data_IF_685418614757
#
_entry.id   IF_685418614757
#
_cell.length_a   1.000
_cell.length_b   1.000
_cell.length_c   1.000
_cell.angle_alpha   90.00
_cell.angle_beta   90.00
_cell.angle_gamma   90.00
#
_symmetry.space_group_name_H-M   'P 1'
#
loop_
_entity.id
_entity.type
_entity.pdbx_description
1 polymer ?
#
# COMPACT_ATOMS: atom_id res chain seq x y z
N UNK A 1 -13.18 0.07 2.87
CA UNK A 1 -13.19 -0.81 1.86
C UNK A 1 -13.60 -2.20 2.04
N UNK A 2 -14.66 -2.91 1.55
CA UNK A 2 -14.93 -4.21 2.12
C UNK A 2 -13.69 -5.37 1.13
N UNK A 3 -12.84 -4.57 -0.02
CA UNK A 3 -11.84 -5.58 -0.63
C UNK A 3 -10.38 -4.78 -0.10
N UNK A 4 -10.19 -3.67 0.81
CA UNK A 4 -9.10 -3.61 1.03
C UNK A 4 -8.62 -4.38 2.37
N UNK A 5 -7.25 -4.72 2.37
CA UNK A 5 -6.41 -5.46 3.14
C UNK A 5 -6.45 -5.04 4.02
N UNK A 6 -6.38 -5.73 5.20
CA UNK A 6 -5.04 -5.76 6.52
C UNK A 6 -4.51 -5.20 6.77
N UNK A 7 -3.81 -4.11 7.40
CA UNK A 7 -2.86 -3.86 7.54
C UNK A 7 -1.81 -4.73 7.97
N UNK A 8 -0.56 -4.53 8.67
CA UNK A 8 0.17 -4.90 9.98
C UNK A 8 -0.06 -4.25 10.76
N UNK A 9 -0.50 -5.15 12.08
CA UNK A 9 -0.42 -4.11 13.43
C UNK A 9 1.13 -3.81 13.90
N UNK A 10 1.08 -2.44 14.28
CA UNK A 10 2.73 -1.79 14.58
C UNK A 10 3.64 -2.58 14.50
N UNK A 11 4.40 -2.72 13.75
CA UNK A 11 5.60 -3.33 13.81
C UNK A 11 6.92 -2.67 14.51
N UNK A 12 7.80 -3.89 15.51
CA UNK A 12 8.86 -3.53 15.94
C UNK A 12 9.82 -2.92 15.19
N UNK A 13 10.58 -1.54 15.29
CA UNK A 13 11.60 -0.86 14.42
C UNK A 13 12.21 -0.55 15.44
N UNK A 14 13.56 -0.26 14.93
CA UNK A 14 14.94 0.80 15.50
C UNK A 14 15.16 2.20 14.72
N UNK A 15 14.87 2.73 14.84
CA UNK A 15 15.67 4.29 13.83
C UNK A 15 16.43 5.07 14.26
N UNK A 16 17.83 4.78 14.15
CA UNK A 16 18.84 5.21 14.09
C UNK A 16 19.15 6.04 13.07
N UNK A 17 19.38 7.22 14.37
CA UNK A 17 19.85 8.92 13.32
C UNK A 17 21.24 8.42 12.61
N UNK A 18 22.35 7.31 12.97
CA UNK A 18 23.39 7.16 12.31
C UNK A 18 23.31 6.52 11.25
N UNK A 19 22.03 5.93 10.41
CA UNK A 19 21.66 4.83 9.58
C UNK A 19 20.64 5.58 8.70
N UNK A 20 20.61 4.79 7.64
CA UNK A 20 19.62 5.04 6.51
C UNK A 20 18.39 4.55 7.07
N UNK A 21 17.14 5.00 6.50
CA UNK A 21 16.19 4.06 6.84
C UNK A 21 15.77 3.87 8.58
N UNK A 22 15.08 2.38 8.19
CA UNK A 22 14.55 1.66 9.33
C UNK A 22 14.81 0.57 9.53
N UNK A 23 15.57 -0.27 10.78
CA UNK A 23 15.64 -1.55 11.08
C UNK A 23 14.13 -1.88 11.40
N UNK A 24 13.15 -2.81 10.97
CA UNK A 24 12.38 -3.44 11.21
C UNK A 24 12.27 -4.49 11.21
N UNK A 25 11.26 -5.44 12.13
CA UNK A 25 11.43 -6.82 13.00
C UNK A 25 9.89 -7.32 11.89
N UNK A 26 10.80 -8.02 10.64
CA UNK A 26 9.25 -8.58 9.60
C UNK A 26 9.33 -10.42 9.91
N UNK A 27 10.10 -10.63 11.04
CA UNK A 27 10.13 -12.19 11.39
C UNK A 27 8.77 -12.79 11.43
N UNK A 28 7.82 -11.89 11.92
CA UNK A 28 6.70 -12.74 12.41
C UNK A 28 5.69 -11.58 12.49
N UNK A 29 5.23 -10.87 11.56
CA UNK A 29 4.51 -9.69 11.54
C UNK A 29 2.78 -10.13 11.27
N UNK A 30 2.33 -9.78 12.08
CA UNK A 30 0.87 -9.76 12.88
C UNK A 30 -0.36 -8.56 11.60
N UNK A 31 -0.97 -9.61 11.29
CA UNK A 31 -2.23 -8.55 10.54
C UNK A 31 -3.22 -7.91 11.60
N UNK A 32 -3.47 -6.97 11.78
CA UNK A 32 -4.28 -6.27 12.16
C UNK A 32 -5.99 -6.34 11.64
N UNK A 33 -7.04 -6.15 12.66
CA UNK A 33 -8.69 -6.40 12.84
C UNK A 33 -8.84 -5.74 11.64
N UNK A 34 -9.61 -5.84 10.60
CA UNK A 34 -10.13 -4.23 9.57
C UNK A 34 -11.40 -4.11 9.86
N UNK A 35 -11.52 -2.84 10.09
CA UNK A 35 -13.28 -2.78 10.22
C UNK A 35 -14.29 -1.69 9.19
N UNK A 36 -14.73 -1.85 8.90
CA UNK A 36 -15.70 -1.33 7.36
C UNK A 36 -17.04 -0.73 7.79
N UNK A 37 -17.83 0.27 7.69
CA UNK A 37 -18.79 0.34 7.45
C UNK A 37 -19.99 0.11 6.53
N UNK A 38 -21.06 -1.00 6.17
CA UNK A 38 -21.85 -1.25 5.61
C UNK A 38 -23.44 -0.28 5.71
N UNK A 39 -23.93 0.26 4.67
CA UNK A 39 -25.26 0.52 4.93
C UNK A 39 -26.46 -0.19 4.34
N UNK A 40 -27.36 -0.44 5.08
CA UNK A 40 -28.43 -1.39 4.71
C UNK A 40 -29.49 -0.61 4.96
N UNK A 41 -30.47 -0.63 2.92
CA UNK A 41 -31.57 -0.36 2.71
C UNK A 41 -33.09 -1.85 3.21
N UNK A 42 -33.44 -1.47 4.09
CA UNK A 42 -34.68 -1.99 4.40
C UNK A 42 -35.97 -1.74 3.49
N UNK A 43 -36.44 -2.13 2.38
CA UNK A 43 -37.42 -2.60 1.49
C UNK A 43 -38.48 -2.74 2.54
N UNK A 44 -39.61 -1.87 2.58
CA UNK A 44 -40.50 -2.37 3.71
C UNK A 44 -41.40 -1.74 4.84
N UNK A 45 -40.34 -1.79 6.05
CA UNK A 45 -41.28 -1.83 7.32
C UNK A 45 -39.92 -1.90 8.28
N UNK A 46 -39.76 -1.07 8.90
CA UNK A 46 -39.42 -0.50 10.39
C UNK A 46 -38.74 -2.49 10.89
N UNK A 47 -39.97 -3.11 11.69
CA UNK A 47 -40.26 -4.67 11.62
C UNK A 47 -38.73 -5.45 11.02
N UNK A 48 -38.84 -5.47 9.85
CA UNK A 48 -37.37 -5.88 9.45
C UNK A 48 -36.13 -5.57 9.83
N UNK A 49 -35.71 -4.31 9.73
CA UNK A 49 -34.86 -3.41 10.56
C UNK A 49 -34.52 -4.48 11.60
N UNK A 50 -35.42 -4.32 12.65
CA UNK A 50 -35.58 -4.62 14.06
C UNK A 50 -35.03 -6.39 14.11
N UNK A 51 -35.46 -6.91 13.42
CA UNK A 51 -35.37 -8.76 13.26
C UNK A 51 -33.65 -8.82 12.53
N UNK A 52 -33.16 -7.76 11.57
CA UNK A 52 -32.11 -7.43 11.57
C UNK A 52 -31.03 -7.28 12.96
N UNK A 53 -31.37 -6.49 13.02
CA UNK A 53 -30.76 -5.96 14.61
C UNK A 53 -30.71 -6.97 15.42
N UNK A 54 -31.55 -7.69 15.83
CA UNK A 54 -32.05 -8.78 16.68
C UNK A 54 -30.96 -10.01 16.60
N UNK A 55 -30.94 -10.29 15.21
CA UNK A 55 -29.99 -10.94 14.41
C UNK A 55 -28.43 -10.68 14.42
N UNK A 56 -27.96 -10.14 14.48
CA UNK A 56 -26.78 -9.44 14.41
C UNK A 56 -26.24 -9.38 15.93
N UNK A 57 -27.41 -9.25 16.73
CA UNK A 57 -26.78 -8.98 18.23
C UNK A 57 -26.80 -10.68 19.20
N UNK A 58 -27.07 -11.43 18.63
CA UNK A 58 -27.93 -12.74 18.97
C UNK A 58 -26.43 -13.64 19.07
N UNK A 59 -25.15 -13.51 17.95
CA UNK A 59 -23.84 -13.75 18.35
C UNK A 59 -22.72 -13.29 17.86
N UNK A 60 -21.91 -13.66 18.30
CA UNK A 60 -20.68 -12.74 18.67
C UNK A 60 -20.30 -12.59 16.94
N UNK A 61 -20.25 -13.30 15.93
CA UNK A 61 -19.77 -13.87 14.92
C UNK A 61 -20.72 -14.32 13.70
N UNK A 62 -20.51 -13.53 12.61
CA UNK A 62 -21.65 -13.79 11.63
C UNK A 62 -20.54 -13.85 10.08
N UNK A 63 -21.38 -15.19 9.67
CA UNK A 63 -21.18 -15.57 8.14
C UNK A 63 -21.80 -14.43 6.98
N UNK A 64 -21.01 -13.74 6.58
CA UNK A 64 -21.73 -13.00 5.72
C UNK A 64 -21.23 -12.96 4.32
N UNK A 65 -22.18 -13.41 2.99
CA UNK A 65 -22.03 -13.69 1.81
C UNK A 65 -22.25 -12.57 1.18
N UNK A 66 -20.88 -12.01 0.34
CA UNK A 66 -21.07 -11.00 -0.44
C UNK A 66 -21.11 -11.41 -2.04
N UNK A 67 -22.17 -11.99 -2.63
CA UNK A 67 -22.39 -12.56 -3.50
C UNK A 67 -21.94 -11.74 -4.80
N UNK A 68 -21.96 -10.63 -5.22
CA UNK A 68 -21.66 -9.80 -6.03
C UNK A 68 -20.39 -9.69 -6.29
N UNK A 69 -19.14 -10.14 -5.31
CA UNK A 69 -17.60 -10.07 -5.56
C UNK A 69 -16.98 -11.72 -5.22
N UNK A 70 -18.26 -12.18 -4.64
CA UNK A 70 -17.89 -14.08 -4.55
C UNK A 70 -16.85 -13.82 -2.96
N UNK A 71 -16.92 -13.28 -2.24
CA UNK A 71 -16.67 -13.43 -0.78
C UNK A 71 -17.40 -13.66 0.10
N UNK A 72 -16.91 -14.43 1.23
CA UNK A 72 -17.48 -14.89 2.39
C UNK A 72 -16.87 -14.46 3.42
N UNK A 73 -17.00 -13.85 4.36
CA UNK A 73 -16.36 -13.36 5.30
C UNK A 73 -17.11 -13.75 6.97
N UNK A 74 -16.50 -13.75 7.91
CA UNK A 74 -16.96 -14.08 9.52
C UNK A 74 -16.65 -12.62 9.70
N UNK A 75 -17.62 -11.79 10.55
CA UNK A 75 -17.81 -10.57 10.57
C UNK A 75 -18.58 -10.33 11.93
N UNK A 76 -17.82 -9.58 13.02
CA UNK A 76 -18.64 -9.31 14.32
C UNK A 76 -19.08 -7.89 14.14
N UNK A 77 -20.17 -7.83 14.65
CA UNK A 77 -20.58 -6.69 14.91
C UNK A 77 -19.94 -5.24 15.81
N UNK A 78 -19.33 -4.61 15.53
CA UNK A 78 -18.50 -3.07 16.37
C UNK A 78 -20.06 -2.27 16.81
N UNK A 79 -20.72 -1.73 16.17
CA UNK A 79 -21.43 -0.49 16.52
C UNK A 79 -22.58 -0.56 15.58
N UNK A 80 -23.71 0.20 15.87
CA UNK A 80 -24.51 0.94 15.03
C UNK A 80 -24.51 2.71 14.60
N UNK A 81 -23.92 2.11 13.66
CA UNK A 81 -23.56 3.70 13.36
C UNK A 81 -24.43 5.11 13.11
N UNK A 82 -25.69 4.88 12.66
CA UNK A 82 -26.67 5.59 12.57
C UNK A 82 -27.71 5.05 11.66
N UNK A 83 -29.20 5.50 11.81
CA UNK A 83 -30.34 5.22 11.12
C UNK A 83 -31.25 6.39 10.70
N UNK A 84 -31.47 6.40 9.81
CA UNK A 84 -31.96 7.45 8.74
C UNK A 84 -33.11 6.65 8.21
N UNK A 85 -34.18 7.60 8.85
CA UNK A 85 -35.73 7.26 8.17
C UNK A 85 -36.22 8.07 6.83
N UNK A 86 -35.17 9.17 6.52
CA UNK A 86 -35.85 9.77 5.37
C UNK A 86 -36.55 8.98 4.15
N UNK A 87 -37.74 9.73 3.66
CA UNK A 87 -37.92 9.20 2.14
C UNK A 87 -38.74 7.79 3.29
N UNK A 88 -39.13 7.66 4.24
CA UNK A 88 -40.06 6.36 4.83
C UNK A 88 -39.20 5.10 4.27
N UNK A 89 -38.14 4.89 4.02
CA UNK A 89 -37.44 3.66 3.88
C UNK A 89 -36.32 3.75 5.14
N UNK A 90 -36.14 2.50 6.17
CA UNK A 90 -34.54 3.03 7.00
C UNK A 90 -33.16 2.43 6.09
N UNK A 91 -32.90 3.26 6.37
CA UNK A 91 -31.27 3.39 5.87
C UNK A 91 -30.61 2.78 7.33
N UNK A 92 -29.22 1.78 7.83
CA UNK A 92 -28.90 1.23 8.61
C UNK A 92 -27.75 1.19 8.25
N UNK A 93 -26.77 2.25 9.10
CA UNK A 93 -25.48 2.14 9.49
C UNK A 93 -24.73 0.62 9.97
N UNK A 94 -24.08 0.08 9.82
CA UNK A 94 -23.58 -0.88 10.83
C UNK A 94 -22.12 -1.31 10.31
N UNK A 95 -21.19 -1.07 11.47
CA UNK A 95 -19.78 -0.69 11.49
C UNK A 95 -19.02 -2.41 12.13
N UNK A 96 -18.56 -3.21 11.00
CA UNK A 96 -18.22 -4.54 11.09
C UNK A 96 -16.77 -4.67 11.51
N UNK A 97 -16.48 -5.51 12.05
CA UNK A 97 -15.24 -6.04 12.26
C UNK A 97 -15.03 -7.24 11.45
N UNK A 98 -13.94 -7.72 10.89
CA UNK A 98 -13.24 -8.81 10.37
C UNK A 98 -12.05 -9.05 10.95
N UNK A 99 -11.67 -9.83 11.95
CA UNK A 99 -10.70 -10.67 13.33
C UNK A 99 -9.80 -11.68 12.51
N UNK A 100 -10.18 -12.22 11.98
CA UNK A 100 -9.36 -13.26 10.84
C UNK A 100 -8.48 -12.84 9.78
N UNK A 101 -7.70 -11.79 9.98
CA UNK A 101 -7.65 -11.67 8.63
C UNK A 101 -6.50 -12.70 7.34
N UNK A 102 -6.10 -13.38 8.30
CA UNK A 102 -5.71 -14.53 7.37
C UNK A 102 -6.37 -15.95 6.87
N UNK A 103 -7.48 -15.61 6.67
CA UNK A 103 -8.86 -16.22 5.90
C UNK A 103 -8.47 -15.57 4.63
N UNK A 104 -8.27 -14.66 4.32
CA UNK A 104 -8.07 -13.75 3.23
C UNK A 104 -6.78 -14.01 2.29
N UNK A 105 -5.87 -14.60 2.84
CA UNK A 105 -4.91 -15.39 2.21
C UNK A 105 -5.49 -16.79 1.35
N UNK A 106 -4.62 -16.46 0.05
CA UNK A 106 -4.81 -17.43 -0.64
C UNK A 106 -3.91 -18.23 -1.54
N UNK A 107 -3.61 -19.25 -1.86
CA UNK A 107 -2.35 -20.15 -1.76
C UNK A 107 -2.67 -20.50 -3.29
N UNK A 108 -3.81 -20.47 -4.04
CA UNK A 108 -3.93 -20.71 -5.32
C UNK A 108 -3.05 -20.01 -6.37
N UNK A 109 -2.61 -20.60 -7.57
CA UNK A 109 -1.53 -19.86 -8.49
C UNK A 109 -2.54 -19.35 -8.96
N UNK A 110 -2.11 -17.98 -9.20
CA UNK A 110 -2.97 -16.84 -10.08
C UNK A 110 -3.03 -17.36 -11.55
N UNK A 111 -3.89 -16.81 -12.19
CA UNK A 111 -4.67 -16.98 -13.81
C UNK A 111 -4.21 -16.07 -14.40
N UNK A 112 -3.34 -15.45 -15.55
CA UNK A 112 -3.34 -14.36 -16.10
C UNK A 112 -4.42 -13.93 -16.98
N UNK A 113 -4.83 -12.76 -17.56
CA UNK A 113 -5.36 -12.83 -18.90
C UNK A 113 -4.75 -11.70 -19.97
N UNK A 114 -4.07 -11.14 -19.40
CA UNK A 114 -3.21 -10.27 -19.99
C UNK A 114 -1.80 -10.89 -20.52
N UNK A 115 -0.98 -10.05 -21.51
CA UNK A 115 0.00 -10.35 -21.68
C UNK A 115 0.95 -10.05 -20.90
N UNK A 116 2.22 -11.14 -21.09
CA UNK A 116 3.51 -11.27 -20.04
C UNK A 116 4.32 -10.13 -19.98
N UNK A 117 4.69 -9.19 -19.07
CA UNK A 117 5.74 -8.39 -18.83
C UNK A 117 6.20 -7.82 -17.52
N UNK A 118 7.78 -8.10 -18.28
CA UNK A 118 8.81 -8.13 -16.77
C UNK A 118 9.13 -6.60 -16.10
N UNK A 119 8.24 -5.31 -16.71
CA UNK A 119 8.15 -4.46 -16.37
C UNK A 119 8.11 -4.43 -14.80
N UNK A 120 7.57 -4.98 -13.82
CA UNK A 120 8.02 -5.30 -12.87
C UNK A 120 7.55 -6.58 -12.26
N UNK A 121 8.69 -7.20 -11.19
CA UNK A 121 8.89 -8.39 -10.77
C UNK A 121 8.22 -8.50 -9.22
N UNK A 122 7.80 -9.56 -8.77
CA UNK A 122 7.90 -9.64 -7.21
C UNK A 122 8.39 -10.86 -6.65
N UNK A 123 9.55 -10.77 -6.15
CA UNK A 123 10.22 -11.88 -5.34
C UNK A 123 10.72 -13.12 -7.15
N UNK A 124 11.39 -12.26 -7.88
CA UNK A 124 11.21 -12.69 -9.50
C UNK A 124 10.25 -13.11 -10.27
N UNK A 125 9.04 -13.00 -9.54
CA UNK A 125 7.70 -13.46 -10.55
C UNK A 125 6.87 -11.84 -11.25
N UNK A 126 6.92 -11.89 -12.33
CA UNK A 126 6.07 -10.95 -13.02
C UNK A 126 4.59 -11.02 -12.26
N UNK A 127 4.70 -9.22 -12.01
CA UNK A 127 3.02 -8.94 -11.57
C UNK A 127 1.82 -9.22 -12.37
N UNK A 128 2.50 -9.48 -13.89
CA UNK A 128 1.50 -9.63 -15.02
C UNK A 128 0.89 -11.11 -14.55
N UNK A 129 1.90 -11.92 -14.32
CA UNK A 129 0.86 -13.52 -14.30
C UNK A 129 -0.20 -13.34 -13.22
N UNK A 130 -0.32 -12.00 -12.19
CA UNK A 130 -1.48 -11.97 -11.42
C UNK A 130 -2.59 -11.19 -11.89
N UNK A 131 -2.72 -10.87 -13.66
CA UNK A 131 -3.47 -10.67 -14.62
C UNK A 131 -3.04 -8.19 -13.77
N UNK A 132 -2.33 -8.45 -13.07
CA UNK A 132 -1.30 -6.63 -12.88
C UNK A 132 -1.05 -6.19 -13.53
N UNK A 133 -1.58 -5.12 -14.10
CA UNK A 133 -0.43 -4.24 -14.55
C UNK A 133 -0.20 -2.83 -13.64
N UNK A 134 0.91 -2.11 -13.42
CA UNK A 134 1.17 -0.95 -12.67
C UNK A 134 0.97 0.10 -14.11
N UNK A 135 0.03 1.17 -13.63
CA UNK A 135 -0.24 2.29 -14.28
C UNK A 135 0.67 3.59 -14.21
N UNK A 136 0.50 4.33 -14.94
CA UNK A 136 1.04 5.63 -15.03
C UNK A 136 1.11 6.00 -14.21
N UNK A 137 2.14 6.81 -13.62
CA UNK A 137 2.34 7.69 -12.22
C UNK A 137 3.24 7.10 -11.41
N UNK A 138 3.38 5.49 -11.14
CA UNK A 138 3.81 4.89 -10.35
C UNK A 138 5.04 4.91 -10.22
N UNK A 139 6.05 4.87 -11.39
CA UNK A 139 7.39 5.15 -11.66
C UNK A 139 7.67 6.07 -10.61
N UNK A 140 7.10 7.83 -10.93
CA UNK A 140 7.42 8.98 -10.42
C UNK A 140 7.49 8.57 -9.16
N UNK A 141 6.82 7.62 -8.30
CA UNK A 141 7.13 7.30 -6.90
C UNK A 141 8.60 6.18 -6.30
N UNK A 142 8.72 5.89 -7.37
CA UNK A 142 9.70 4.83 -7.24
C UNK A 142 10.96 5.62 -7.14
N UNK A 143 11.03 6.77 -8.68
CA UNK A 143 12.12 7.89 -8.69
C UNK A 143 12.08 8.77 -7.79
N UNK A 144 11.47 9.09 -7.03
CA UNK A 144 11.26 10.10 -5.78
C UNK A 144 12.31 9.68 -4.68
N UNK A 145 13.54 10.95 -4.65
CA UNK A 145 14.15 10.40 -3.24
C UNK A 145 13.98 10.20 -1.96
N UNK A 146 14.38 9.82 -1.01
CA UNK A 146 13.81 9.24 0.13
C UNK A 146 13.95 10.49 0.98
N UNK A 147 13.13 11.01 1.44
CA UNK A 147 12.86 12.07 2.71
C UNK A 147 14.55 11.80 3.36
N UNK A 148 15.10 13.18 3.67
CA UNK A 148 15.83 13.39 5.04
C UNK A 148 15.98 13.13 5.94
N UNK A 149 16.92 12.70 7.20
CA UNK A 149 16.53 11.98 8.43
C UNK A 149 16.95 13.77 9.20
N UNK A 150 15.90 14.24 10.64
CA UNK A 150 16.39 15.16 10.74
C UNK A 150 17.65 14.78 11.54
N UNK A 151 18.83 15.75 11.32
CA UNK A 151 20.02 15.88 12.16
C UNK A 151 20.09 16.52 13.32
N UNK A 152 20.58 16.73 13.82
CA UNK A 152 21.16 17.76 14.96
C UNK A 152 21.47 19.26 14.69
N UNK A 153 19.93 19.94 15.27
CA UNK A 153 20.00 21.14 15.17
C UNK A 153 19.87 22.13 15.96
N UNK A 154 20.21 23.06 16.49
CA UNK A 154 20.39 23.83 17.68
C UNK A 154 20.27 25.17 17.25
N UNK A 155 19.06 25.73 17.24
CA UNK A 155 19.23 27.28 17.26
C UNK A 155 18.99 27.96 18.40
N UNK A 156 20.20 28.68 19.04
CA UNK A 156 20.60 29.62 20.10
C UNK A 156 20.03 30.86 20.48
N UNK A 157 19.60 31.69 20.67
CA UNK A 157 19.49 32.73 20.89
C UNK A 157 20.10 33.37 20.61
N UNK A 158 21.37 33.79 21.36
CA UNK A 158 22.22 34.16 21.20
C UNK A 158 23.80 34.30 20.50
N UNK A 159 23.14 33.41 19.76
CA UNK A 159 24.08 32.85 18.33
C UNK A 159 23.41 33.46 17.15
N UNK A 160 23.83 33.83 15.84
CA UNK A 160 23.36 34.13 14.28
C UNK A 160 23.66 32.94 13.89
N UNK A 161 22.25 32.19 13.56
CA UNK A 161 22.33 31.45 12.69
C UNK A 161 22.04 29.65 13.81
N UNK A 162 22.19 28.99 13.10
CA UNK A 162 21.86 27.05 13.85
C UNK A 162 23.17 26.69 14.04
N UNK A 163 23.17 25.81 15.04
CA UNK A 163 24.77 24.74 15.16
C UNK A 163 23.85 23.53 14.32
N UNK A 164 24.58 23.08 13.53
CA UNK A 164 24.15 22.00 12.48
C UNK A 164 25.38 20.57 12.46
N UNK A 165 25.15 20.10 12.58
CA UNK A 165 25.62 18.81 13.02
C UNK A 165 26.12 18.54 10.84
N UNK A 166 27.16 18.68 10.91
CA UNK A 166 28.14 18.93 9.43
C UNK A 166 28.62 17.28 9.09
N UNK A 167 28.01 16.28 9.41
CA UNK A 167 28.15 15.11 9.41
C UNK A 167 26.99 14.28 7.75
N UNK A 168 27.72 13.32 7.49
CA UNK A 168 26.79 12.95 6.46
C UNK A 168 25.27 12.56 6.43
N UNK A 169 24.24 13.14 5.38
CA UNK A 169 22.88 13.17 5.69
C UNK A 169 22.51 11.38 5.53
N UNK A 170 21.58 11.32 6.39
CA UNK A 170 21.37 10.30 6.26
C UNK A 170 19.76 10.51 5.82
N UNK A 171 18.75 9.42 5.03
CA UNK A 171 17.66 9.13 4.90
C UNK A 171 16.72 8.91 5.72
N UNK A 172 15.52 8.97 5.39
CA UNK A 172 14.36 8.16 6.01
C UNK A 172 13.89 6.63 4.85
N UNK A 173 13.25 5.97 5.98
CA UNK A 173 12.37 5.08 4.90
C UNK A 173 11.57 5.52 4.10
N UNK A 174 11.19 5.20 3.14
CA UNK A 174 11.00 5.22 1.94
C UNK A 174 9.42 4.41 1.28
N UNK A 175 8.32 5.52 1.31
CA UNK A 175 7.13 5.12 0.30
C UNK A 175 6.98 4.72 -0.45
N UNK A 176 6.84 3.77 -1.38
CA UNK A 176 6.36 3.89 -3.13
C UNK A 176 5.17 3.50 -3.23
N UNK A 177 4.29 4.21 -3.79
CA UNK A 177 3.10 3.86 -4.16
C UNK A 177 2.68 3.46 -5.80
N UNK A 178 2.04 2.22 -6.06
CA UNK A 178 1.97 1.88 -7.43
C UNK A 178 0.70 1.51 -7.58
N UNK A 179 0.09 2.35 -8.37
CA UNK A 179 -1.20 2.14 -8.80
C UNK A 179 -1.49 1.38 -10.22
N UNK A 180 -2.18 0.83 -9.71
CA UNK A 180 -2.51 -0.93 -10.07
C UNK A 180 -4.12 -1.27 -10.60
N UNK A 181 -3.87 -1.79 -11.86
CA UNK A 181 -5.32 -2.27 -12.19
C UNK A 181 -5.21 -3.84 -12.68
N UNK A 182 -6.02 -4.77 -12.03
CA UNK A 182 -5.51 -6.22 -11.50
C UNK A 182 -7.34 -6.75 -13.11
N UNK A 183 -6.97 -7.22 -13.54
CA UNK A 183 -8.23 -7.78 -14.70
C UNK A 183 -8.25 -9.24 -14.66
N UNK A 184 -9.39 -9.56 -14.58
CA UNK A 184 -9.43 -11.57 -15.19
C UNK A 184 -10.69 -11.52 -16.25
N UNK A 185 -10.93 -13.11 -16.26
CA UNK A 185 -12.03 -13.57 -17.31
C UNK A 185 -13.42 -13.55 -16.24
N UNK A 186 -13.02 -14.34 -15.30
CA UNK A 186 -13.99 -14.76 -14.06
C UNK A 186 -13.44 -13.99 -12.81
N UNK A 187 -14.87 -13.44 -12.21
CA UNK A 187 -14.78 -12.84 -11.14
C UNK A 187 -13.78 -13.54 -10.12
N UNK A 188 -14.26 -14.81 -9.81
CA UNK A 188 -13.50 -16.02 -8.65
C UNK A 188 -12.05 -15.24 -9.07
N UNK A 189 -11.84 -15.51 -10.50
CA UNK A 189 -10.17 -15.04 -11.25
C UNK A 189 -9.42 -14.33 -10.13
N UNK A 190 -10.54 -13.15 -10.68
CA UNK A 190 -10.32 -11.50 -9.77
C UNK A 190 -9.89 -11.68 -8.30
N UNK A 191 -10.60 -12.57 -7.64
CA UNK A 191 -10.97 -12.38 -6.60
C UNK A 191 -9.33 -13.40 -6.18
N UNK A 192 -9.29 -14.64 -6.41
CA UNK A 192 -8.01 -15.42 -6.40
C UNK A 192 -6.86 -15.03 -6.35
N UNK A 193 -6.95 -14.12 -7.48
CA UNK A 193 -5.38 -13.68 -8.41
C UNK A 193 -5.18 -12.35 -6.73
N UNK A 194 -6.34 -11.07 -6.57
CA UNK A 194 -6.09 -10.60 -5.13
C UNK A 194 -5.82 -11.15 -4.23
N UNK A 195 -5.99 -12.33 -3.57
CA UNK A 195 -6.03 -12.63 -2.28
C UNK A 195 -4.39 -13.45 -2.23
N UNK A 196 -4.69 -14.25 -3.56
CA UNK A 196 -2.75 -14.51 -3.76
C UNK A 196 -1.78 -13.55 -4.06
N UNK A 197 -1.71 -12.54 -4.38
CA UNK A 197 -0.76 -11.22 -4.42
C UNK A 197 -0.66 -10.71 -2.54
N UNK A 198 -1.89 -10.59 -2.03
CA UNK A 198 -1.86 -10.39 -0.16
C UNK A 198 -0.91 -11.51 0.34
N UNK A 199 -1.28 -13.17 -0.19
CA UNK A 199 -0.33 -13.88 0.37
C UNK A 199 1.06 -13.02 -0.05
N UNK A 200 1.66 -13.48 -0.65
CA UNK A 200 3.01 -12.77 -0.92
C UNK A 200 3.41 -11.78 -0.41
N UNK A 201 2.99 -10.67 -0.35
CA UNK A 201 3.45 -9.30 -0.14
C UNK A 201 2.91 -9.74 1.39
N UNK A 202 2.39 -10.34 2.50
CA UNK A 202 2.29 -10.73 3.89
C UNK A 202 2.74 -11.93 4.27
N UNK A 203 3.69 -12.27 3.30
CA UNK A 203 4.84 -13.48 4.04
C UNK A 203 5.90 -12.50 4.67
N UNK A 204 6.75 -13.54 6.04
CA UNK A 204 7.67 -13.21 6.56
C UNK A 204 8.96 -12.59 5.88
N UNK A 205 9.48 -11.32 6.29
CA UNK A 205 10.74 -10.72 5.66
C UNK A 205 10.31 -9.62 4.84
N UNK A 206 10.90 -9.09 4.00
CA UNK A 206 10.96 -8.26 2.97
C UNK A 206 10.93 -9.17 0.93
N UNK A 207 10.37 -8.22 0.83
CA UNK A 207 10.00 -8.58 -0.86
C UNK A 207 10.66 -8.01 -1.79
N UNK A 208 11.47 -8.81 -2.61
CA UNK A 208 12.22 -8.34 -3.47
C UNK A 208 11.37 -7.78 -4.73
N UNK A 209 11.24 -6.44 -4.94
CA UNK A 209 10.34 -5.44 -6.27
C UNK A 209 11.50 -5.03 -7.50
N UNK A 210 11.83 -5.80 -8.52
CA UNK A 210 12.22 -5.33 -9.57
C UNK A 210 11.62 -4.60 -10.23
N UNK A 211 12.14 -2.96 -10.82
CA UNK A 211 11.95 -2.31 -11.87
C UNK A 211 12.33 -1.67 -12.80
N UNK A 212 11.73 -2.83 -14.40
CA UNK A 212 12.97 -2.64 -15.15
C UNK A 212 13.12 -1.10 -15.90
N UNK A 213 12.39 -0.57 -15.74
CA UNK A 213 12.29 1.68 -16.01
C UNK A 213 13.57 2.18 -14.78
N UNK A 214 13.82 1.02 -14.31
CA UNK A 214 15.08 1.74 -13.00
C UNK A 214 16.43 0.88 -13.32
N UNK A 215 16.19 -0.59 -13.81
CA UNK A 215 16.82 -1.30 -13.92
C UNK A 215 17.59 -2.28 -12.06
N UNK A 216 16.51 -1.63 -10.67
CA UNK A 216 16.99 -1.81 -9.88
C UNK A 216 15.57 -2.62 -9.12
N UNK A 217 16.52 -3.28 -8.03
CA UNK A 217 15.97 -4.46 -6.95
C UNK A 217 15.65 -3.60 -5.70
N UNK A 218 14.65 -3.82 -5.39
CA UNK A 218 13.91 -2.37 -3.86
C UNK A 218 13.45 -3.64 -2.80
N UNK A 219 14.55 -3.67 -2.09
CA UNK A 219 13.75 -4.94 -0.66
C UNK A 219 12.94 -3.92 -0.08
N UNK A 220 11.33 -4.27 -0.32
CA UNK A 220 10.43 -3.73 0.91
C UNK A 220 9.36 -4.62 1.17
N UNK A 221 8.49 -4.07 1.73
CA UNK A 221 7.80 -4.18 2.96
C UNK A 221 5.87 -3.82 2.07
N UNK A 222 5.17 -4.89 2.55
CA UNK A 222 3.60 -4.45 1.87
C UNK A 222 3.42 -3.15 3.71
N UNK A 223 3.02 -2.44 3.33
CA UNK A 223 2.31 -1.15 4.06
C UNK A 223 0.47 -1.02 3.94
N UNK A 224 0.24 -0.86 3.30
CA UNK A 224 -1.53 -0.63 3.02
C UNK A 224 -1.91 -0.91 1.39
N UNK A 225 -2.99 -1.12 1.44
CA UNK A 225 -3.90 -0.91 -0.17
C UNK A 225 -4.91 0.21 0.38
N UNK A 226 -4.99 0.85 -0.94
CA UNK A 226 -6.75 1.78 -1.23
C UNK A 226 -7.18 1.12 -2.44
N UNK A 227 -8.42 0.42 -2.31
CA UNK A 227 -9.29 0.14 -3.71
C UNK A 227 -9.92 1.22 -4.36
N UNK A 228 -9.89 1.68 -5.19
CA UNK A 228 -10.22 3.14 -5.85
C UNK A 228 -11.61 2.66 -6.74
N UNK A 229 -11.32 1.72 -7.09
CA UNK A 229 -12.60 1.51 -8.29
C UNK A 229 -12.32 -0.27 -8.40
N UNK A 230 -13.99 -0.76 -8.28
CA UNK A 230 -14.10 -1.98 -8.73
C UNK A 230 -15.44 -1.76 -9.89
N UNK A 231 -15.26 -3.24 -10.96
CA UNK A 231 -15.90 -3.42 -11.88
C UNK A 231 -15.90 -5.27 -11.81
N UNK A 232 -17.78 -5.35 -11.58
CA UNK A 232 -17.88 -6.89 -11.56
C UNK A 232 -18.69 -7.32 -12.60
N UNK A 233 -19.10 -6.39 -13.60
CA UNK A 233 -19.91 -6.51 -14.57
C UNK A 233 -19.42 -6.01 -16.24
N UNK A 234 -19.56 -7.64 -16.96
CA UNK A 234 -18.78 -7.38 -17.85
C UNK A 234 -17.44 -7.28 -18.23
N UNK A 235 -16.32 -6.52 -18.37
CA UNK A 235 -15.22 -6.33 -17.95
C UNK A 235 -15.01 -6.18 -16.81
N UNK A 236 -14.27 -7.15 -15.74
CA UNK A 236 -14.02 -7.48 -14.63
C UNK A 236 -12.33 -6.79 -14.34
N UNK A 237 -12.36 -5.78 -13.79
CA UNK A 237 -11.28 -4.91 -13.36
C UNK A 237 -12.13 -4.85 -11.94
N UNK A 238 -10.55 -4.43 -10.90
CA UNK A 238 -10.21 -4.27 -9.89
C UNK A 238 -8.85 -2.96 -9.92
N UNK A 239 -8.79 -1.47 -9.24
CA UNK A 239 -7.83 -0.40 -9.55
C UNK A 239 -7.56 -0.32 -8.01
N UNK A 240 -6.25 0.02 -7.75
CA UNK A 240 -6.08 -0.22 -6.62
C UNK A 240 -4.62 0.75 -6.38
N UNK A 241 -4.15 1.40 -5.21
CA UNK A 241 -3.13 1.85 -4.98
C UNK A 241 -2.60 0.64 -3.71
N UNK A 242 -1.42 0.38 -3.69
CA UNK A 242 -0.33 -0.34 -3.06
C UNK A 242 0.47 0.30 -2.69
N UNK A 243 1.07 0.38 -1.12
CA UNK A 243 1.61 1.11 -1.06
C UNK A 243 2.74 -0.12 -0.36
N UNK A 244 3.46 0.11 -0.28
CA UNK A 244 5.29 -0.68 -0.38
C UNK A 244 5.76 0.51 0.48
N UNK A 245 6.61 -0.29 1.42
CA UNK A 245 7.77 0.78 2.60
C UNK A 245 9.14 0.04 1.97
N UNK A 246 9.88 1.22 1.30
CA UNK A 246 11.83 0.77 1.28
C UNK A 246 12.16 0.83 2.70
N UNK A 247 12.20 -0.12 3.36
CA UNK A 247 12.45 0.14 4.82
C UNK A 247 14.15 1.37 5.18
N UNK A 248 15.48 0.55 3.95
CA UNK A 248 16.41 0.84 3.71
C UNK A 248 16.86 1.10 2.33
N UNK A 249 16.12 2.83 2.10
CA UNK A 249 16.49 3.10 0.60
C UNK A 249 18.31 3.32 0.51
N UNK A 250 18.47 2.79 -0.67
CA UNK A 250 20.05 2.99 -1.14
C UNK A 250 20.11 4.27 -2.44
N UNK A 251 20.51 5.48 -1.92
CA UNK A 251 20.25 6.76 -2.94
C UNK A 251 21.64 6.17 -3.58
N UNK A 252 21.74 6.25 -4.79
CA UNK A 252 22.11 6.10 -6.33
C UNK A 252 23.32 7.60 -5.68
N UNK A 253 24.26 7.53 -5.88
CA UNK A 253 25.07 9.13 -6.12
C UNK A 253 25.22 9.29 -7.39
N UNK A 254 24.37 9.61 -7.99
CA UNK A 254 24.82 9.73 -9.46
C UNK A 254 25.35 11.24 -9.64
N UNK A 255 26.52 11.01 -10.37
CA UNK A 255 27.03 12.58 -10.74
C UNK A 255 26.24 13.33 -11.54
N UNK A 256 26.00 14.58 -10.71
CA UNK A 256 25.32 15.73 -11.60
C UNK A 256 26.62 16.56 -11.30
N UNK A 257 26.49 17.12 -13.42
CA UNK A 257 27.51 17.73 -13.80
C UNK A 257 26.45 19.22 -13.75
N UNK A 258 26.78 20.05 -12.95
CA UNK A 258 26.09 21.72 -13.18
C UNK A 258 26.44 22.27 -14.45
N UNK A 259 25.27 22.41 -15.33
CA UNK A 259 25.07 23.49 -16.63
C UNK A 259 24.31 24.42 -16.01
N UNK A 260 25.27 25.47 -17.21
CA UNK A 260 24.22 26.94 -17.51
C UNK A 260 22.96 26.58 -18.05
N UNK A 261 21.95 27.26 -18.31
CA UNK A 261 20.83 27.80 -18.74
C UNK A 261 21.21 26.97 -20.27
N UNK A 262 22.22 27.53 -20.74
CA UNK A 262 22.71 27.60 -22.24
C UNK A 262 23.68 26.21 -22.50
N UNK A 263 23.13 25.13 -21.54
CA UNK A 263 23.91 24.00 -21.43
C UNK A 263 25.45 23.40 -21.86
N UNK A 264 25.64 25.08 -21.21
CA UNK A 264 27.47 24.68 -20.80
C UNK A 264 27.75 24.13 -19.77
N UNK A 265 28.67 23.23 -19.97
CA UNK A 265 29.20 22.42 -18.30
C UNK A 265 29.55 23.94 -17.73
N UNK A 266 29.75 23.70 -15.71
CA UNK A 266 30.21 24.77 -15.19
C UNK A 266 31.72 23.99 -15.25
N UNK A 267 32.82 24.45 -15.06
CA UNK A 267 34.25 23.73 -14.56
C UNK A 267 34.59 24.56 -13.46
N UNK A 268 35.49 24.28 -12.79
CA UNK A 268 36.55 24.88 -12.06
C UNK A 268 37.59 25.85 -13.11
N UNK A 269 38.20 26.90 -11.83
CA UNK A 269 39.04 27.53 -12.20
C UNK A 269 40.01 27.34 -13.29
N UNK A 270 40.47 25.93 -13.07
CA UNK A 270 41.50 25.73 -14.31
C UNK A 270 41.03 25.05 -15.25
N UNK A 271 39.41 25.10 -15.86
CA UNK A 271 39.05 24.79 -16.65
C UNK A 271 39.44 23.22 -17.10
N UNK A 272 39.77 22.52 -16.15
CA UNK A 272 40.58 21.25 -16.46
C UNK A 272 39.15 19.80 -15.78
N UNK A 273 38.62 20.46 -14.60
CA UNK A 273 37.71 19.40 -13.77
C UNK A 273 36.00 20.45 -13.67
N UNK A 274 35.51 19.30 -14.01
CA UNK A 274 33.82 19.56 -13.87
C UNK A 274 33.57 19.86 -12.33
N UNK A 275 32.63 20.86 -12.27
CA UNK A 275 31.96 20.99 -11.04
C UNK A 275 30.84 19.66 -10.73
N UNK A 276 31.66 18.53 -9.78
CA UNK A 276 31.08 17.48 -9.53
C UNK A 276 30.43 17.72 -8.21
N UNK A 277 28.58 17.56 -8.15
CA UNK A 277 27.68 17.40 -7.03
C UNK A 277 27.89 16.04 -6.54
N UNK A 278 28.60 15.62 -5.90
CA UNK A 278 28.33 14.22 -5.15
C UNK A 278 27.08 14.57 -4.15
N UNK A 279 25.40 14.15 -4.54
CA UNK A 279 24.60 14.15 -3.92
C UNK A 279 24.45 12.83 -2.91
#
# INVERSE_FOLDING_TARGET
NLLEWPVFKELSYNDWHEENGLEVDLSDPKLDTRTFELTFNFIGSQPRMDKFILQLSDLAYHTCIFVDISLSLTLRMVSIGGLDLTNGLPVLKVQLAHDEPLTLRNYTAPISNISYSEDYTLDGIPISEYGLRVLEGSLSSVKKPPDVKENLNRNISTLNGAIYYNGNVKYKAKDITLKCLMTADLLTGLINNYYTLFNELTETGTRDLYVDATSETYQCYYNSIKVTEVYTTGKLWLAFELVLTIPNPTVALEEFLLSTEDGLFITTEDSINYIDMEV
#
